data_IF_529651505888
#
_entry.id   IF_529651505888
#
_cell.length_a   1.000
_cell.length_b   1.000
_cell.length_c   1.000
_cell.angle_alpha   90.00
_cell.angle_beta   90.00
_cell.angle_gamma   90.00
#
_symmetry.space_group_name_H-M   'P 1'
#
loop_
_entity.id
_entity.type
_entity.pdbx_description
1 polymer ?
#
# COMPACT_ATOMS: atom_id res chain seq x y z
N UNK A 1 0.02 -15.16 -14.35
CA UNK A 1 -1.09 -14.26 -13.86
C UNK A 1 -0.52 -13.67 -12.22
N UNK A 2 -0.95 -12.80 -11.92
CA UNK A 2 -0.02 -12.38 -10.78
C UNK A 2 -1.47 -12.13 -10.16
N UNK A 3 -1.75 -12.55 -8.70
CA UNK A 3 -2.84 -11.69 -7.77
C UNK A 3 -2.37 -11.24 -6.81
N UNK A 4 -3.25 -10.56 -6.15
CA UNK A 4 -2.67 -9.18 -5.13
C UNK A 4 -3.98 -8.74 -4.34
N UNK A 5 -3.72 -8.59 -2.58
CA UNK A 5 -4.61 -7.49 -2.40
C UNK A 5 -4.01 -6.66 -1.89
N UNK A 6 -4.51 -5.44 -1.14
CA UNK A 6 -4.10 -4.20 -0.36
C UNK A 6 -5.04 -4.20 0.71
N UNK A 7 -4.78 -4.79 2.05
CA UNK A 7 -5.39 -4.49 3.53
C UNK A 7 -5.56 -3.22 3.68
N UNK A 8 -5.17 -2.01 3.12
CA UNK A 8 -5.26 -1.18 3.46
C UNK A 8 -6.72 -0.49 2.75
N UNK A 9 -6.84 -0.76 1.41
CA UNK A 9 -7.88 -0.56 0.76
C UNK A 9 -8.81 -1.23 1.11
N UNK A 10 -9.33 -2.03 1.70
CA UNK A 10 -10.10 -2.95 2.50
C UNK A 10 -10.51 -4.04 1.11
N UNK A 11 -9.82 -4.93 0.50
CA UNK A 11 -9.63 -5.45 -0.22
C UNK A 11 -9.56 -7.06 0.75
N UNK A 12 -11.22 -7.82 -0.05
CA UNK A 12 -10.97 -9.15 0.57
C UNK A 12 -9.85 -9.80 -0.06
N UNK A 13 -9.51 -10.88 0.87
CA UNK A 13 -8.09 -12.02 0.53
C UNK A 13 -8.64 -13.42 -0.07
N UNK A 14 -9.74 -13.39 -0.23
CA UNK A 14 -10.60 -14.45 -0.93
C UNK A 14 -11.20 -14.51 -2.14
N UNK A 15 -10.53 -12.59 -2.34
CA UNK A 15 -11.18 -12.56 -4.01
C UNK A 15 -10.17 -11.05 -4.54
N UNK A 16 -8.86 -11.42 -4.64
CA UNK A 16 -7.45 -10.95 -4.93
C UNK A 16 -7.68 -10.34 -5.84
N UNK A 17 -7.47 -8.85 -6.12
CA UNK A 17 -7.36 -8.25 -7.35
C UNK A 17 -6.27 -8.95 -8.25
N UNK A 18 -5.88 -8.67 -9.69
CA UNK A 18 -4.79 -9.45 -10.55
C UNK A 18 -4.49 -8.71 -11.80
N UNK A 19 -3.74 -9.24 -12.34
CA UNK A 19 -2.94 -8.52 -13.34
C UNK A 19 -1.81 -9.63 -13.78
N UNK A 20 -1.83 -9.31 -15.67
CA UNK A 20 -1.16 -10.06 -16.62
C UNK A 20 0.42 -9.37 -16.69
N UNK A 21 1.54 -10.17 -16.75
CA UNK A 21 2.68 -9.96 -17.29
C UNK A 21 2.99 -11.16 -18.05
N UNK A 22 2.66 -10.29 -20.01
CA UNK A 22 2.87 -10.75 -20.95
C UNK A 22 4.87 -11.95 -21.21
N UNK A 23 4.89 -13.23 -20.13
CA UNK A 23 6.17 -13.86 -20.03
C UNK A 23 5.77 -14.55 -19.68
N UNK A 24 6.17 -15.58 -19.80
CA UNK A 24 6.75 -16.91 -18.58
C UNK A 24 6.81 -16.98 -17.37
N UNK A 25 5.55 -17.85 -16.30
CA UNK A 25 6.01 -17.32 -15.04
C UNK A 25 7.21 -17.70 -14.25
N UNK A 26 7.99 -18.63 -14.88
CA UNK A 26 9.53 -19.20 -14.29
C UNK A 26 10.49 -17.45 -14.46
N UNK A 27 10.12 -17.08 -15.66
CA UNK A 27 10.69 -15.70 -16.06
C UNK A 27 10.07 -14.78 -15.71
N UNK A 28 9.42 -14.46 -14.81
CA UNK A 28 9.03 -13.28 -14.29
C UNK A 28 9.80 -12.92 -13.55
N UNK A 29 10.61 -11.61 -13.02
CA UNK A 29 11.57 -10.84 -12.15
C UNK A 29 10.50 -10.51 -11.24
N UNK A 30 11.11 -9.51 -10.03
CA UNK A 30 10.98 -8.90 -9.21
C UNK A 30 10.36 -7.16 -10.35
N UNK A 31 11.49 -6.68 -11.21
CA UNK A 31 11.07 -5.86 -11.87
C UNK A 31 9.55 -5.78 -12.79
N UNK A 32 9.13 -6.81 -13.25
CA UNK A 32 8.38 -7.28 -13.96
C UNK A 32 6.90 -7.06 -13.35
N UNK A 33 7.27 -7.21 -12.18
CA UNK A 33 5.91 -6.88 -11.16
C UNK A 33 5.94 -5.12 -10.92
N UNK A 34 7.12 -4.92 -10.68
CA UNK A 34 6.85 -3.45 -10.29
C UNK A 34 6.50 -2.34 -11.83
N UNK A 35 6.74 -2.92 -12.68
CA UNK A 35 6.66 -2.21 -13.97
C UNK A 35 4.87 -2.48 -14.79
N UNK A 36 4.65 -3.49 -13.96
CA UNK A 36 3.55 -3.86 -14.51
C UNK A 36 2.20 -3.98 -13.69
N UNK A 37 2.79 -3.22 -12.51
CA UNK A 37 1.42 -2.88 -11.16
C UNK A 37 0.84 -1.94 -11.67
N UNK A 38 -0.32 -1.82 -11.92
CA UNK A 38 -1.19 -0.74 -12.47
C UNK A 38 -1.30 0.24 -11.39
N UNK A 39 -1.81 0.34 -10.12
CA UNK A 39 -1.43 1.39 -8.82
C UNK A 39 -0.19 1.96 -8.73
N UNK A 40 0.89 1.46 -9.54
CA UNK A 40 2.19 2.72 -9.45
C UNK A 40 1.96 3.89 -9.47
N UNK A 41 2.38 4.76 -9.09
CA UNK A 41 1.70 6.28 -8.85
C UNK A 41 2.73 6.96 -9.51
N UNK A 42 4.13 6.48 -10.74
CA UNK A 42 4.75 6.98 -12.02
C UNK A 42 3.83 6.76 -12.85
N UNK A 43 2.93 5.69 -13.10
CA UNK A 43 2.15 5.23 -13.94
C UNK A 43 0.86 6.64 -13.90
N UNK A 44 -0.09 6.43 -13.50
CA UNK A 44 -0.68 7.51 -12.40
C UNK A 44 -0.78 9.15 -12.57
N UNK A 45 0.22 9.31 -12.07
CA UNK A 45 1.42 10.72 -12.25
C UNK A 45 2.33 10.75 -13.72
N UNK A 46 2.24 10.07 -14.45
CA UNK A 46 3.24 10.44 -15.86
C UNK A 46 1.87 11.45 -16.49
N UNK A 47 0.97 11.73 -16.18
CA UNK A 47 0.14 13.13 -16.54
C UNK A 47 0.71 14.07 -15.38
N UNK A 48 1.76 14.10 -14.91
CA UNK A 48 2.20 15.04 -14.17
C UNK A 48 3.81 15.09 -14.14
N UNK A 49 4.19 16.34 -14.44
CA UNK A 49 5.69 16.08 -13.69
C UNK A 49 6.37 15.83 -12.53
N UNK A 50 6.91 14.69 -12.64
CA UNK A 50 7.94 14.12 -11.56
C UNK A 50 8.74 14.91 -10.44
N UNK A 51 8.01 15.04 -9.27
CA UNK A 51 9.05 15.69 -8.17
C UNK A 51 9.95 14.47 -7.73
N UNK A 52 11.23 15.17 -7.18
CA UNK A 52 12.31 15.21 -6.95
C UNK A 52 12.79 13.69 -6.03
N UNK A 53 11.43 13.37 -5.18
CA UNK A 53 11.37 12.13 -4.40
C UNK A 53 10.68 10.73 -5.17
N UNK A 54 11.11 10.97 -6.23
CA UNK A 54 10.51 9.89 -6.96
C UNK A 54 10.78 8.92 -7.60
N UNK A 55 12.62 8.87 -7.12
CA UNK A 55 13.22 8.03 -7.78
C UNK A 55 13.96 6.51 -7.15
N UNK A 56 13.21 6.59 -6.08
CA UNK A 56 13.22 5.11 -5.74
C UNK A 56 11.82 4.33 -4.84
N UNK A 57 10.82 4.43 -5.74
CA UNK A 57 9.96 3.18 -5.46
C UNK A 57 8.43 3.51 -5.62
N UNK A 58 8.04 2.80 -6.67
CA UNK A 58 6.38 2.81 -7.14
C UNK A 58 5.11 3.11 -5.17
N UNK A 59 5.69 3.46 -4.33
CA UNK A 59 5.18 3.51 -3.24
C UNK A 59 4.45 2.67 -2.22
N UNK A 60 4.84 1.16 -2.84
CA UNK A 60 4.44 0.32 -1.92
C UNK A 60 5.17 -0.43 -1.51
N UNK A 61 5.33 -1.77 -1.01
CA UNK A 61 6.04 -2.97 -0.70
C UNK A 61 5.21 -4.11 -1.18
N UNK A 62 5.97 -4.65 -1.73
CA UNK A 62 5.55 -5.81 -2.63
C UNK A 62 5.71 -7.17 -1.66
N UNK A 63 5.29 -7.93 -0.97
CA UNK A 63 5.46 -9.40 -0.35
C UNK A 63 4.85 -10.37 -0.78
N UNK A 64 5.63 -11.72 -1.13
CA UNK A 64 5.01 -12.46 -2.17
C UNK A 64 5.15 -13.76 -1.15
N UNK A 65 3.82 -14.29 -1.75
CA UNK A 65 3.49 -15.82 -0.65
C UNK A 65 4.86 -16.91 -0.87
N UNK A 66 5.34 -17.37 -0.16
CA UNK A 66 6.47 -18.18 -0.47
C UNK A 66 6.25 -19.80 0.55
N UNK A 67 6.13 -20.66 -0.16
CA UNK A 67 6.09 -22.00 1.08
C UNK A 67 7.76 -22.77 0.96
N UNK A 68 8.20 -22.71 2.65
CA UNK A 68 9.34 -23.24 2.72
C UNK A 68 8.87 -24.19 3.64
N UNK A 69 9.33 -25.49 3.57
CA UNK A 69 9.37 -26.51 4.84
C UNK A 69 8.15 -26.85 4.98
N UNK A 70 7.30 -26.85 4.47
CA UNK A 70 5.66 -26.84 4.46
C UNK A 70 4.90 -25.67 4.89
N UNK A 71 5.91 -24.69 5.51
CA UNK A 71 5.51 -23.36 6.24
C UNK A 71 5.23 -21.99 5.53
N UNK A 72 3.66 -21.56 5.31
CA UNK A 72 3.76 -20.18 4.79
C UNK A 72 4.26 -18.96 4.74
N UNK A 73 4.80 -18.20 4.35
CA UNK A 73 5.17 -16.38 4.78
C UNK A 73 5.20 -16.04 3.71
N UNK A 74 5.17 -14.45 4.04
CA UNK A 74 5.38 -13.51 3.24
C UNK A 74 6.84 -13.06 3.44
N UNK A 75 7.06 -13.04 1.84
CA UNK A 75 8.90 -12.59 1.65
C UNK A 75 8.78 -11.33 0.86
N UNK A 76 9.87 -10.40 1.45
CA UNK A 76 10.10 -9.55 1.37
C UNK A 76 10.92 -9.56 0.10
N UNK A 77 10.88 -8.55 -1.44
CA UNK A 77 12.11 -8.58 -2.21
C UNK A 77 12.74 -7.36 -2.23
N UNK A 78 13.75 -7.11 -2.86
CA UNK A 78 14.64 -5.72 -2.54
C UNK A 78 15.69 -5.94 -3.88
N UNK A 79 15.99 -7.09 -4.61
CA UNK A 79 17.07 -7.39 -5.84
C UNK A 79 15.51 -7.26 -6.86
N UNK A 80 15.85 -6.28 -7.39
CA UNK A 80 15.03 -6.25 -9.13
C UNK A 80 14.98 -7.62 -10.02
N UNK A 81 16.38 -8.13 -9.47
CA UNK A 81 16.58 -9.15 -10.59
C UNK A 81 16.30 -10.74 -10.58
N UNK A 82 16.03 -10.55 -8.87
CA UNK A 82 15.02 -11.87 -8.23
C UNK A 82 13.89 -12.27 -8.93
N UNK A 83 14.02 -13.71 -9.21
CA UNK A 83 12.57 -14.56 -9.41
C UNK A 83 11.91 -14.35 -8.34
N UNK A 84 10.48 -14.13 -8.65
CA UNK A 84 9.51 -14.33 -7.60
C UNK A 84 9.18 -15.32 -7.74
N UNK A 85 8.80 -15.55 -6.23
CA UNK A 85 8.17 -17.03 -5.98
C UNK A 85 6.67 -17.12 -6.13
N UNK A 86 6.43 -18.77 -6.69
CA UNK A 86 4.91 -19.20 -6.66
C UNK A 86 4.54 -20.29 -6.04
N UNK A 87 3.11 -20.60 -6.07
CA UNK A 87 2.46 -21.35 -5.00
C UNK A 87 1.37 -21.97 -6.27
N UNK A 88 1.56 -23.32 -6.66
CA UNK A 88 0.95 -24.16 -7.16
C UNK A 88 1.33 -23.07 -9.09
N UNK A 89 1.68 -22.51 -9.25
CA UNK A 89 2.10 -21.98 -10.59
C UNK A 89 1.17 -20.69 -10.64
N UNK A 90 1.15 -19.78 -9.44
CA UNK A 90 0.45 -18.64 -9.39
C UNK A 90 1.39 -17.68 -8.35
N UNK A 91 1.81 -16.13 -8.74
CA UNK A 91 2.00 -15.42 -7.81
C UNK A 91 1.19 -14.61 -6.92
N UNK A 92 1.31 -14.44 -5.66
CA UNK A 92 0.69 -14.46 -4.67
C UNK A 92 1.03 -13.11 -3.74
N UNK A 93 0.47 -11.93 -3.93
CA UNK A 93 1.18 -11.04 -3.27
C UNK A 93 0.04 -10.30 -2.32
N UNK A 94 0.72 -9.70 -1.36
CA UNK A 94 -0.02 -9.11 -0.23
C UNK A 94 1.19 -7.70 -0.61
N UNK A 95 0.37 -6.45 -0.52
CA UNK A 95 0.81 -5.14 -1.07
C UNK A 95 0.51 -4.28 -0.19
N UNK A 96 1.89 -3.37 0.37
CA UNK A 96 1.23 -2.56 1.39
C UNK A 96 2.04 -0.62 0.65
N UNK A 97 1.06 0.04 1.43
CA UNK A 97 0.96 1.47 0.71
C UNK A 97 2.15 1.42 1.36
N UNK A 98 3.36 2.63 1.12
CA UNK A 98 3.80 3.42 1.94
C UNK A 98 3.58 4.70 2.48
N UNK A 99 2.63 5.23 1.73
CA UNK A 99 1.80 6.44 2.10
C UNK A 99 0.40 6.30 2.22
N UNK A 100 -0.08 6.50 3.19
CA UNK A 100 -1.58 6.32 3.50
C UNK A 100 -2.28 7.22 2.18
N UNK A 101 -3.33 6.72 1.77
CA UNK A 101 -3.96 6.58 0.64
C UNK A 101 -5.48 7.69 1.45
N UNK A 102 -5.60 7.35 2.77
CA UNK A 102 -6.80 8.02 3.30
C UNK A 102 -6.18 8.94 4.24
N UNK A 103 -6.20 9.96 4.09
CA UNK A 103 -5.93 10.90 5.40
C UNK A 103 -7.13 11.44 5.99
N UNK A 104 -7.18 11.18 7.30
CA UNK A 104 -8.23 11.44 8.07
C UNK A 104 -8.41 12.91 7.67
N UNK A 105 -9.55 13.31 7.67
CA UNK A 105 -10.10 14.78 7.75
C UNK A 105 -9.36 15.72 8.70
N UNK A 106 -8.85 16.85 8.68
CA UNK A 106 -8.17 17.45 9.73
C UNK A 106 -9.12 18.08 10.62
N UNK A 107 -9.67 16.88 11.46
CA UNK A 107 -10.57 17.74 12.18
C UNK A 107 -9.73 18.83 13.31
N UNK A 108 -10.73 20.47 13.32
CA UNK A 108 -10.12 21.20 13.88
C UNK A 108 -9.61 20.49 15.45
N UNK A 109 -8.72 20.83 15.64
CA UNK A 109 -8.79 20.18 17.14
C UNK A 109 -9.34 21.39 18.41
N UNK A 110 -10.27 20.69 18.91
CA UNK A 110 -11.29 21.25 19.54
C UNK A 110 -11.17 22.01 20.40
N UNK A 111 -10.54 23.73 20.42
CA UNK A 111 -10.18 24.81 21.16
C UNK A 111 -10.23 24.37 22.29
N UNK A 112 -9.27 24.42 23.04
CA UNK A 112 -9.25 23.69 24.77
C UNK A 112 -10.56 24.97 25.46
N UNK A 113 -10.88 24.15 26.45
CA UNK A 113 -12.08 24.36 27.54
C UNK A 113 -11.88 25.17 28.28
N UNK A 114 -11.96 27.04 27.83
CA UNK A 114 -11.80 28.25 28.24
C UNK A 114 -13.01 28.64 28.37
N UNK A 115 -13.76 28.30 28.32
CA UNK A 115 -15.30 29.02 27.77
C UNK A 115 -15.95 28.97 28.83
N UNK A 116 -15.75 28.22 30.01
CA UNK A 116 -16.81 27.63 31.09
C UNK A 116 -16.18 28.53 32.36
N UNK A 117 -15.47 29.24 32.22
CA UNK A 117 -14.26 30.07 33.36
C UNK A 117 -15.44 31.04 33.75
N UNK A 118 -15.65 31.75 32.36
CA UNK A 118 -16.36 33.04 32.74
C UNK A 118 -17.52 33.01 32.95
N UNK A 119 -18.68 32.23 33.20
CA UNK A 119 -19.54 32.18 33.18
C UNK A 119 -20.09 32.15 34.73
N UNK A 120 -19.49 31.16 35.61
CA UNK A 120 -20.07 31.13 36.64
C UNK A 120 -19.41 32.10 37.74
N UNK A 121 -18.93 33.43 37.64
CA UNK A 121 -18.65 34.59 37.64
C UNK A 121 -19.45 35.72 37.76
N UNK A 122 -20.60 35.57 36.73
CA UNK A 122 -21.66 36.56 36.49
C UNK A 122 -22.74 35.83 37.33
N UNK A 123 -22.74 34.61 37.97
CA UNK A 123 -24.19 34.38 38.64
C UNK A 123 -24.08 34.64 40.44
N UNK A 124 -23.16 35.02 40.84
CA UNK A 124 -22.72 35.31 42.06
C UNK A 124 -22.96 36.83 42.90
N UNK A 125 -23.44 37.79 41.92
CA UNK A 125 -23.56 39.45 42.12
C UNK A 125 -25.32 39.34 41.95
N UNK A 126 -26.09 38.69 42.23
CA UNK A 126 -27.48 39.27 42.65
C UNK A 126 -28.16 38.51 43.94
#
# INVERSE_FOLDING_TARGET
MVYYYIPEDFDDPNLPNCFGIPKPKESILFQDIVAHFSLNPRRAEAARAPTQDQEQGNGFIFRFKYKYQGQTSWLDMSNPNSKVPSDNGRIFMKVTRKTPKYTLPNFPEQAPAQVRAQQEQASFAQ
#
